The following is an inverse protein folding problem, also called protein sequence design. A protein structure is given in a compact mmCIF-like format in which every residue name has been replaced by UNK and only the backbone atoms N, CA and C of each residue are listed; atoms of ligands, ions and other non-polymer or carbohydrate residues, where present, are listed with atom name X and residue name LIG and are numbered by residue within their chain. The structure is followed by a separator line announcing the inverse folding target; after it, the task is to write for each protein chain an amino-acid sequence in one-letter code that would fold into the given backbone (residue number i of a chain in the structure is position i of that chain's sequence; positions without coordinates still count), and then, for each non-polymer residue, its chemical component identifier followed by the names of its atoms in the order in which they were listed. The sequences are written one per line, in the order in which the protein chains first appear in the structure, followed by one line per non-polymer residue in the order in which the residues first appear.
data_IF_781897813642
#
_entry.id   IF_781897813642
#
_cell.length_a   1.000
_cell.length_b   1.000
_cell.length_c   1.000
_cell.angle_alpha   90.00
_cell.angle_beta   90.00
_cell.angle_gamma   90.00
#
_symmetry.space_group_name_H-M   'P 1'
#
loop_
_entity.id
_entity.type
_entity.pdbx_description
1 polymer ?
#
# COMPACT_ATOMS: atom_id res chain seq x y z
N UNK A 1 72.95 -42.20 42.34
CA UNK A 1 71.86 -41.02 42.74
C UNK A 1 71.81 -40.65 41.22
N UNK A 2 70.28 -41.39 40.55
CA UNK A 2 69.85 -40.28 39.55
C UNK A 2 69.64 -38.98 39.54
N UNK A 3 70.11 -37.75 38.63
CA UNK A 3 69.60 -36.91 38.57
C UNK A 3 69.45 -36.68 37.18
N UNK A 4 67.53 -36.25 37.80
CA UNK A 4 66.83 -35.60 36.72
C UNK A 4 66.86 -34.58 36.30
N UNK A 5 67.48 -34.50 34.74
CA UNK A 5 67.80 -33.18 34.24
C UNK A 5 66.25 -32.93 33.75
N UNK A 6 65.58 -31.92 34.95
CA UNK A 6 64.37 -31.54 34.18
C UNK A 6 64.93 -30.10 32.90
N UNK A 7 64.82 -30.21 31.46
CA UNK A 7 65.08 -28.81 31.14
C UNK A 7 63.37 -28.18 31.21
N UNK A 8 63.33 -27.28 31.46
CA UNK A 8 62.51 -26.21 31.54
C UNK A 8 62.33 -26.18 30.57
N UNK A 9 61.15 -25.98 29.67
CA UNK A 9 61.11 -25.38 27.95
C UNK A 9 60.92 -24.06 28.58
N UNK A 10 61.98 -23.38 27.68
CA UNK A 10 62.38 -21.90 28.00
C UNK A 10 61.09 -21.70 27.22
N UNK A 11 60.03 -22.23 26.45
CA UNK A 11 59.15 -21.30 25.31
C UNK A 11 57.92 -21.85 26.01
N UNK A 12 57.84 -22.37 27.12
CA UNK A 12 56.31 -22.34 27.91
C UNK A 12 55.91 -21.18 28.24
N UNK A 13 56.29 -20.11 28.65
CA UNK A 13 55.92 -18.91 29.00
C UNK A 13 55.78 -17.73 27.98
N UNK A 14 56.49 -17.87 26.69
CA UNK A 14 56.66 -17.62 25.76
C UNK A 14 55.07 -17.26 24.60
N UNK A 15 54.86 -19.16 25.07
CA UNK A 15 53.82 -19.71 24.75
C UNK A 15 52.29 -19.15 25.16
N UNK A 16 52.85 -19.05 26.07
CA UNK A 16 51.56 -18.63 27.17
C UNK A 16 51.08 -16.98 26.79
N UNK A 17 52.31 -16.35 26.98
CA UNK A 17 51.88 -14.72 26.54
C UNK A 17 51.34 -14.45 25.41
N UNK A 18 51.96 -15.52 24.00
CA UNK A 18 51.30 -15.59 22.86
C UNK A 18 49.95 -15.57 23.21
N UNK A 19 49.18 -16.75 23.35
CA UNK A 19 48.47 -17.33 23.78
C UNK A 19 47.33 -15.99 24.16
N UNK A 20 47.57 -15.52 25.09
CA UNK A 20 47.02 -14.17 25.59
C UNK A 20 47.02 -12.81 24.99
N UNK A 21 48.29 -12.82 24.00
CA UNK A 21 47.84 -12.10 22.88
C UNK A 21 46.56 -12.23 22.31
N UNK A 22 46.57 -13.29 21.86
CA UNK A 22 45.23 -13.99 20.93
C UNK A 22 44.63 -13.68 21.20
N UNK A 23 43.86 -14.43 22.68
CA UNK A 23 42.60 -13.80 22.93
C UNK A 23 42.40 -12.11 23.25
N UNK A 24 43.26 -11.59 23.72
CA UNK A 24 43.20 -9.92 23.23
C UNK A 24 42.76 -9.88 22.10
N UNK A 25 43.45 -9.98 21.17
CA UNK A 25 43.35 -10.16 19.64
C UNK A 25 41.72 -10.27 19.42
N UNK A 26 41.39 -11.65 19.47
CA UNK A 26 39.80 -12.03 19.57
C UNK A 26 39.07 -10.92 20.00
N UNK A 27 38.98 -10.75 21.47
CA UNK A 27 38.09 -10.05 22.06
C UNK A 27 37.80 -8.71 21.53
N UNK A 28 38.95 -7.88 21.38
CA UNK A 28 39.19 -6.91 20.43
C UNK A 28 38.23 -6.39 18.45
N UNK A 29 38.36 -8.02 18.30
CA UNK A 29 37.27 -8.20 17.17
C UNK A 29 36.15 -8.21 17.26
N UNK A 30 35.59 -9.14 18.17
CA UNK A 30 34.70 -8.98 18.90
C UNK A 30 33.82 -8.11 18.85
N UNK A 31 34.68 -7.31 20.13
CA UNK A 31 33.94 -5.66 20.43
C UNK A 31 33.83 -4.42 19.00
N UNK A 32 35.00 -5.07 17.81
CA UNK A 32 34.56 -3.77 17.07
C UNK A 32 33.24 -4.07 16.20
N UNK A 33 33.23 -5.81 16.10
CA UNK A 33 31.84 -6.52 15.05
C UNK A 33 30.66 -5.67 16.04
N UNK A 34 30.50 -5.86 17.26
CA UNK A 34 29.39 -5.29 17.99
C UNK A 34 28.89 -3.58 17.79
N UNK A 35 30.29 -3.23 17.36
CA UNK A 35 30.25 -1.89 17.33
C UNK A 35 29.16 -1.18 15.97
N UNK A 36 30.21 -2.48 14.98
CA UNK A 36 29.72 -2.08 14.05
C UNK A 36 28.15 -2.40 13.47
N UNK A 37 27.63 -3.63 14.16
CA UNK A 37 26.16 -3.54 13.94
C UNK A 37 25.72 -2.47 14.95
N UNK A 38 25.96 -1.76 16.12
CA UNK A 38 25.36 -0.55 16.39
C UNK A 38 25.49 0.47 16.06
N UNK A 39 26.28 0.82 14.93
CA UNK A 39 26.55 2.14 13.96
C UNK A 39 25.70 2.09 12.89
N UNK A 40 25.31 0.94 12.50
CA UNK A 40 24.49 0.41 11.46
C UNK A 40 22.67 0.74 12.22
N UNK A 41 22.77 0.65 13.60
CA UNK A 41 21.22 0.68 14.00
C UNK A 41 21.49 2.44 14.35
N UNK A 42 22.11 3.14 14.83
CA UNK A 42 22.52 4.26 14.57
C UNK A 42 22.10 5.04 13.53
N UNK A 43 22.70 4.63 12.14
CA UNK A 43 22.40 5.35 10.94
C UNK A 43 21.50 5.48 10.50
N UNK A 44 20.91 4.11 10.73
CA UNK A 44 19.18 4.18 10.35
C UNK A 44 18.36 4.79 11.29
N UNK A 45 18.53 5.07 12.85
CA UNK A 45 17.68 5.73 13.26
C UNK A 45 18.07 7.30 13.28
N UNK A 46 19.40 7.73 12.94
CA UNK A 46 19.65 9.06 12.73
C UNK A 46 18.87 9.76 11.35
N UNK A 47 18.83 8.78 9.93
CA UNK A 47 17.84 8.54 8.91
C UNK A 47 16.39 9.03 9.28
N UNK A 48 16.28 8.21 10.14
CA UNK A 48 14.62 8.36 11.09
C UNK A 48 14.19 9.73 11.23
N UNK A 49 15.35 10.18 11.99
CA UNK A 49 15.67 11.76 12.40
C UNK A 49 15.45 12.63 11.26
N UNK A 50 16.18 12.63 10.47
CA UNK A 50 16.75 13.27 9.57
C UNK A 50 15.32 14.02 8.82
N UNK A 51 14.58 12.79 8.56
CA UNK A 51 13.09 12.95 8.23
C UNK A 51 12.32 13.44 9.21
N UNK A 52 12.44 13.98 10.01
CA UNK A 52 11.67 14.65 11.17
C UNK A 52 12.21 15.77 11.01
N UNK A 53 13.32 16.05 10.55
CA UNK A 53 13.97 17.89 10.18
C UNK A 53 14.48 18.66 9.21
N UNK A 54 13.97 17.18 7.84
CA UNK A 54 13.66 18.10 6.42
C UNK A 54 12.48 18.55 6.65
N UNK A 55 11.42 18.96 7.33
CA UNK A 55 10.41 19.77 7.44
C UNK A 55 10.80 21.42 7.63
N UNK A 56 11.70 22.25 6.83
CA UNK A 56 12.14 23.09 7.19
C UNK A 56 10.78 24.59 6.85
N UNK A 57 9.60 24.19 7.19
CA UNK A 57 8.39 25.01 7.34
C UNK A 57 7.24 24.70 8.70
N UNK A 58 8.17 25.18 10.13
CA UNK A 58 7.52 25.93 10.56
C UNK A 58 6.75 25.16 11.58
N UNK A 59 7.07 24.27 12.69
CA UNK A 59 6.79 23.87 13.57
C UNK A 59 6.93 24.08 14.98
N UNK A 60 6.96 25.47 15.53
CA UNK A 60 6.79 25.56 17.18
C UNK A 60 5.40 25.28 17.40
N UNK A 61 5.28 23.84 17.35
CA UNK A 61 3.54 23.55 17.98
C UNK A 61 2.63 23.61 16.98
N UNK A 62 2.57 22.11 16.58
CA UNK A 62 0.52 21.90 16.50
C UNK A 62 0.58 21.67 14.55
N UNK A 63 0.89 21.77 13.96
CA UNK A 63 0.27 21.94 12.38
C UNK A 63 0.37 20.61 12.14
N UNK A 64 -0.76 19.88 12.38
CA UNK A 64 -1.01 18.55 12.12
C UNK A 64 -1.62 18.09 10.44
N UNK A 65 -1.47 19.61 9.71
CA UNK A 65 -2.04 19.19 8.58
C UNK A 65 -0.91 18.68 7.61
N UNK A 66 0.80 18.98 8.29
CA UNK A 66 1.58 17.88 7.73
C UNK A 66 2.05 17.49 8.57
N UNK A 67 1.96 15.83 8.30
CA UNK A 67 2.28 14.50 9.26
C UNK A 67 3.46 13.36 7.86
N UNK A 68 4.65 13.41 8.57
CA UNK A 68 5.38 12.33 8.11
C UNK A 68 5.93 10.98 8.79
N UNK A 69 5.60 9.64 8.35
CA UNK A 69 6.01 9.00 9.28
C UNK A 69 7.48 8.38 9.26
N UNK A 70 8.13 7.14 9.17
CA UNK A 70 9.22 6.81 9.81
C UNK A 70 9.78 6.04 8.27
N UNK A 71 10.70 4.78 8.40
CA UNK A 71 11.20 3.99 7.36
C UNK A 71 10.18 2.80 7.85
N UNK A 72 9.36 2.44 9.32
CA UNK A 72 8.93 1.91 10.16
C UNK A 72 6.99 1.59 10.10
N UNK A 73 6.34 0.86 10.13
CA UNK A 73 4.97 0.48 10.21
C UNK A 73 4.23 1.92 11.32
N UNK A 74 3.52 3.03 10.77
CA UNK A 74 3.13 3.89 11.90
C UNK A 74 1.74 4.17 11.58
N UNK A 75 1.27 4.79 12.49
CA UNK A 75 -0.15 4.99 12.75
C UNK A 75 -0.29 6.70 12.51
N UNK A 76 -0.71 6.97 11.62
CA UNK A 76 -0.81 8.52 11.58
C UNK A 76 -2.20 9.30 11.35
N UNK A 77 -2.65 9.90 12.10
CA UNK A 77 -3.87 10.30 12.01
C UNK A 77 -4.11 12.09 12.01
N UNK A 78 -4.93 12.68 10.57
CA UNK A 78 -4.86 13.89 10.80
C UNK A 78 -6.22 14.57 11.80
N UNK A 79 -6.64 15.34 11.20
CA UNK A 79 -7.39 16.19 12.09
C UNK A 79 -8.69 16.91 11.20
N UNK A 80 -9.81 17.46 11.61
CA UNK A 80 -10.65 17.77 10.97
C UNK A 80 -10.66 19.40 9.92
N UNK A 81 -9.32 19.41 9.22
CA UNK A 81 -8.91 20.15 8.14
C UNK A 81 -8.40 19.46 7.11
N UNK A 82 -7.93 19.99 6.38
CA UNK A 82 -7.11 19.29 4.95
C UNK A 82 -5.42 19.05 5.32
N UNK A 83 -5.31 17.95 5.05
CA UNK A 83 -4.28 17.33 5.82
C UNK A 83 -3.18 16.99 4.76
N UNK A 84 -2.02 16.76 4.74
CA UNK A 84 -1.00 16.17 3.66
C UNK A 84 -0.25 15.44 4.63
N UNK A 85 -0.47 13.95 4.35
CA UNK A 85 -0.19 13.04 5.34
C UNK A 85 0.79 12.00 4.08
N UNK A 86 1.37 11.18 4.70
CA UNK A 86 2.52 10.30 4.31
C UNK A 86 3.44 9.54 5.54
N UNK A 87 3.47 7.91 5.06
CA UNK A 87 4.07 7.05 5.63
C UNK A 87 5.50 6.54 5.10
N UNK A 88 5.20 6.48 4.50
CA UNK A 88 7.18 6.54 3.63
C UNK A 88 7.45 4.76 3.75
N UNK A 89 8.13 4.25 4.57
CA UNK A 89 8.17 2.71 4.02
C UNK A 89 7.66 2.09 5.16
N UNK A 90 7.55 0.65 4.97
CA UNK A 90 7.12 0.02 6.47
C UNK A 90 5.25 -0.04 5.76
N UNK A 91 4.46 -0.48 6.79
CA UNK A 91 3.13 -1.10 6.41
C UNK A 91 2.26 0.00 7.30
N UNK A 92 1.93 1.24 6.80
CA UNK A 92 1.52 2.10 7.44
C UNK A 92 -0.15 2.20 7.64
N UNK A 93 -0.74 2.57 8.76
CA UNK A 93 -2.04 3.04 9.14
C UNK A 93 -2.57 4.40 9.04
N UNK A 94 -2.94 5.05 7.62
CA UNK A 94 -3.15 6.54 7.73
C UNK A 94 -4.89 6.98 7.48
N UNK A 95 -5.20 7.40 8.53
CA UNK A 95 -6.46 8.49 8.25
C UNK A 95 -6.35 9.80 8.41
N UNK A 96 -6.93 11.10 7.34
CA UNK A 96 -7.31 12.08 6.82
C UNK A 96 -8.95 12.38 7.94
N UNK A 97 -9.22 11.63 8.29
CA UNK A 97 -10.67 11.95 8.89
C UNK A 97 -11.57 13.27 8.44
N UNK A 98 -11.52 14.60 8.28
CA UNK A 98 -12.36 15.61 7.45
C UNK A 98 -11.83 16.47 7.24
N UNK A 99 -11.76 16.97 5.81
CA UNK A 99 -10.83 17.60 5.20
C UNK A 99 -10.78 17.34 3.71
N UNK A 100 -10.17 18.20 2.70
CA UNK A 100 -9.70 17.43 2.02
C UNK A 100 -8.49 17.10 1.54
N UNK A 101 -8.04 15.62 1.89
CA UNK A 101 -7.16 15.73 2.74
C UNK A 101 -6.02 14.72 1.25
N UNK A 102 -4.79 14.68 1.49
CA UNK A 102 -3.80 14.56 0.39
C UNK A 102 -2.75 13.18 1.56
N UNK A 103 -3.45 11.66 1.10
CA UNK A 103 -2.89 10.64 1.53
C UNK A 103 -1.34 10.02 0.50
N UNK A 104 -0.77 9.53 1.26
CA UNK A 104 0.53 9.05 0.38
C UNK A 104 0.99 7.69 1.35
N UNK A 105 0.86 6.58 1.22
CA UNK A 105 1.13 5.37 1.78
C UNK A 105 2.81 5.21 1.42
N UNK A 106 3.48 5.06 0.62
CA UNK A 106 4.85 4.88 0.10
C UNK A 106 5.57 3.56 -0.21
N UNK A 107 6.16 3.19 0.34
CA UNK A 107 6.72 1.61 0.20
C UNK A 107 5.53 0.66 1.13
N UNK A 108 6.05 -0.66 1.02
CA UNK A 108 5.08 -1.77 1.50
C UNK A 108 3.64 -1.37 1.49
N UNK A 109 2.96 -2.33 2.23
CA UNK A 109 1.03 -2.68 1.77
C UNK A 109 0.61 -1.46 3.62
N UNK A 110 0.48 -0.61 2.48
CA UNK A 110 -0.38 0.59 3.54
C UNK A 110 -1.97 0.35 3.56
N UNK A 111 -2.38 0.93 4.27
CA UNK A 111 -3.90 1.30 4.99
C UNK A 111 -4.33 2.75 4.89
N UNK A 112 -4.90 3.16 3.80
CA UNK A 112 -5.36 4.70 4.15
C UNK A 112 -6.63 4.96 4.18
N UNK A 113 -6.82 5.90 4.60
CA UNK A 113 -8.64 6.28 4.83
C UNK A 113 -8.69 7.99 4.55
N UNK A 114 -9.63 8.33 3.65
CA UNK A 114 -9.61 9.49 3.37
C UNK A 114 -10.83 10.27 4.13
N UNK A 115 -11.68 9.46 4.41
CA UNK A 115 -13.52 9.63 5.43
C UNK A 115 -14.48 10.39 5.03
N UNK A 116 -13.87 11.65 4.78
CA UNK A 116 -14.91 13.30 4.63
C UNK A 116 -14.29 14.07 4.00
N UNK A 117 -14.93 14.01 2.62
CA UNK A 117 -14.47 14.98 2.07
C UNK A 117 -14.22 14.71 0.49
N UNK A 118 -13.28 16.00 -0.04
CA UNK A 118 -12.72 15.28 -1.37
C UNK A 118 -11.31 14.87 -1.17
N UNK A 119 -11.09 13.45 -1.08
CA UNK A 119 -9.75 13.13 -0.45
C UNK A 119 -8.88 12.49 -2.05
N UNK A 120 -7.68 13.11 -1.92
CA UNK A 120 -6.22 12.42 -2.85
C UNK A 120 -6.04 11.73 -2.00
N UNK A 121 -6.07 9.63 -2.49
CA UNK A 121 -4.80 8.73 -1.71
C UNK A 121 -3.79 8.41 -2.49
N UNK A 122 -3.34 8.26 -2.37
CA UNK A 122 -1.67 7.46 -3.27
C UNK A 122 -1.19 6.51 -2.62
N UNK A 123 -1.34 4.74 -2.75
CA UNK A 123 -0.82 3.60 -2.18
C UNK A 123 0.72 3.85 -2.37
N UNK A 124 0.99 3.96 -3.72
CA UNK A 124 2.41 3.99 -4.27
C UNK A 124 2.94 2.52 -4.51
N UNK A 125 3.54 1.58 -3.84
CA UNK A 125 4.03 0.70 -4.01
C UNK A 125 4.32 -0.54 -2.59
N UNK A 126 3.37 -1.47 -3.03
CA UNK A 126 2.86 -2.29 -1.97
C UNK A 126 1.59 -3.07 -2.14
N UNK A 127 1.19 -4.02 -1.30
CA UNK A 127 -0.25 -4.64 -1.85
C UNK A 127 -1.58 -3.41 -1.09
N UNK A 128 -1.49 -2.69 -1.41
CA UNK A 128 -2.56 -1.00 -0.25
C UNK A 128 -4.08 -1.36 -0.74
N UNK A 129 -4.45 -0.62 0.65
CA UNK A 129 -5.92 -0.99 1.08
C UNK A 129 -6.26 1.02 0.81
N UNK A 130 -6.82 1.17 -0.13
CA UNK A 130 -7.56 3.03 -0.19
C UNK A 130 -9.10 2.96 0.04
N UNK A 131 -9.49 3.49 1.09
CA UNK A 131 -10.65 4.12 1.51
C UNK A 131 -10.94 5.27 1.31
N UNK A 132 -11.26 6.14 0.17
CA UNK A 132 -11.98 7.78 0.02
C UNK A 132 -12.96 8.02 0.98
N UNK A 133 -13.98 7.45 1.64
CA UNK A 133 -14.94 7.15 1.82
C UNK A 133 -16.37 8.48 1.70
N UNK A 134 -16.62 9.45 2.06
CA UNK A 134 -17.51 10.34 1.85
C UNK A 134 -16.81 11.43 1.13
N UNK A 135 -17.32 11.94 -0.36
CA UNK A 135 -17.15 13.07 -0.87
C UNK A 135 -16.75 12.79 -2.47
N UNK A 136 -16.06 13.35 -3.07
CA UNK A 136 -15.20 12.86 -4.92
C UNK A 136 -14.18 12.68 -4.48
N UNK A 137 -13.47 11.31 -4.48
CA UNK A 137 -12.27 11.23 -4.37
C UNK A 137 -11.73 11.24 -5.31
N UNK A 138 -10.13 10.83 -5.11
CA UNK A 138 -9.64 10.69 -6.03
C UNK A 138 -8.35 9.33 -5.38
N UNK A 139 -8.54 8.07 -5.84
CA UNK A 139 -7.35 6.86 -5.37
C UNK A 139 -6.95 5.97 -6.26
N UNK A 140 -5.35 6.43 -5.79
CA UNK A 140 -4.57 5.42 -7.26
C UNK A 140 -3.89 4.35 -6.03
N UNK A 141 -4.06 3.20 -6.57
CA UNK A 141 -3.58 2.54 -6.04
C UNK A 141 -1.78 2.23 -6.47
N UNK A 142 -1.40 2.36 -7.79
CA UNK A 142 0.15 2.03 -8.16
C UNK A 142 0.83 0.94 -8.22
N UNK A 143 1.69 0.60 -7.82
CA UNK A 143 1.95 -0.51 -7.84
C UNK A 143 1.87 -2.24 -6.68
N UNK A 144 1.45 -3.22 -7.30
CA UNK A 144 0.82 -3.77 -6.40
C UNK A 144 -0.38 -4.35 -6.22
N UNK A 145 -0.43 -5.40 -5.58
CA UNK A 145 -2.09 -5.83 -6.01
C UNK A 145 -2.90 -4.76 -5.00
N UNK A 146 -3.69 -3.94 -5.58
CA UNK A 146 -4.17 -2.90 -4.32
C UNK A 146 -5.84 -3.36 -4.39
N UNK A 147 -6.44 -3.14 -3.36
CA UNK A 147 -8.20 -2.67 -3.07
C UNK A 147 -8.47 -1.55 -2.92
N UNK A 148 -8.79 -1.22 -4.01
CA UNK A 148 -9.42 0.61 -3.62
C UNK A 148 -11.13 0.66 -3.86
N UNK A 149 -11.91 1.12 -2.33
CA UNK A 149 -13.23 1.40 -2.29
C UNK A 149 -13.55 3.44 -2.50
N UNK A 150 -14.16 3.47 -3.50
CA UNK A 150 -14.30 5.43 -3.24
C UNK A 150 -15.40 5.55 -2.71
N UNK A 151 -16.27 4.88 -2.63
CA UNK A 151 -17.47 4.87 -1.11
C UNK A 151 -18.64 5.73 -1.69
N UNK A 152 -19.05 6.85 -0.84
CA UNK A 152 -20.04 8.13 -1.52
C UNK A 152 -19.76 9.16 -2.23
N UNK A 153 -19.98 8.76 -3.50
CA UNK A 153 -19.97 10.24 -4.23
C UNK A 153 -19.40 9.98 -5.74
N UNK A 154 -18.83 11.09 -6.33
CA UNK A 154 -18.44 10.70 -7.75
C UNK A 154 -17.12 10.15 -7.53
N UNK A 155 -16.65 9.24 -7.94
CA UNK A 155 -15.03 9.28 -7.44
C UNK A 155 -14.47 8.64 -8.70
N UNK A 156 -12.87 8.78 -8.79
CA UNK A 156 -12.25 8.08 -9.87
C UNK A 156 -11.11 7.19 -9.15
N UNK A 157 -11.26 5.98 -9.48
CA UNK A 157 -10.16 4.97 -9.38
C UNK A 157 -9.19 4.14 -10.25
N UNK A 158 -7.92 4.34 -9.70
CA UNK A 158 -7.10 3.69 -10.42
C UNK A 158 -6.07 2.70 -9.84
N UNK A 159 -6.31 1.36 -10.34
CA UNK A 159 -5.47 0.65 -9.52
C UNK A 159 -4.23 0.49 -9.95
N UNK A 160 -3.41 0.58 -11.35
CA UNK A 160 -2.16 0.94 -11.34
C UNK A 160 -1.42 -0.83 -12.29
N UNK A 161 -0.91 -0.86 -11.56
CA UNK A 161 0.03 -2.53 -12.51
C UNK A 161 -0.14 -3.11 -11.03
N UNK A 162 -0.92 -4.13 -11.46
CA UNK A 162 -0.67 -5.59 -10.69
C UNK A 162 -2.65 -6.03 -10.87
N UNK A 163 -2.83 -6.66 -9.62
CA UNK A 163 -3.94 -7.56 -9.84
C UNK A 163 -5.08 -6.80 -9.07
N UNK A 164 -5.77 -5.95 -9.37
CA UNK A 164 -5.97 -4.51 -8.66
C UNK A 164 -8.10 -5.14 -8.50
N UNK A 165 -8.53 -4.82 -7.01
CA UNK A 165 -10.19 -4.92 -7.03
C UNK A 165 -10.39 -3.52 -6.91
N UNK A 166 -11.79 -3.06 -7.82
CA UNK A 166 -11.83 -1.20 -7.76
C UNK A 166 -13.59 -1.53 -7.51
N UNK A 167 -13.95 -1.25 -6.41
CA UNK A 167 -15.17 -0.96 -5.90
C UNK A 167 -15.57 0.47 -6.20
N UNK A 168 -16.17 1.33 -6.62
CA UNK A 168 -16.72 2.70 -6.84
C UNK A 168 -17.48 2.64 -5.29
N UNK A 169 -18.56 2.27 -5.02
CA UNK A 169 -18.56 1.92 -3.59
C UNK A 169 -20.75 2.02 -4.01
N UNK A 170 -21.04 2.77 -2.86
CA UNK A 170 -22.61 2.60 -2.44
C UNK A 170 -23.45 3.35 -3.12
N UNK A 171 -22.91 4.58 -3.43
CA UNK A 171 -23.75 5.38 -4.28
C UNK A 171 -22.46 6.36 -4.70
N UNK A 172 -22.77 6.70 -6.32
CA UNK A 172 -21.96 7.73 -7.19
C UNK A 172 -22.12 7.33 -8.27
N UNK A 173 -21.31 8.06 -9.88
CA UNK A 173 -20.94 7.50 -10.65
C UNK A 173 -19.79 7.75 -10.86
N UNK A 174 -18.79 6.35 -10.60
CA UNK A 174 -17.44 6.57 -10.81
C UNK A 174 -16.79 5.82 -11.64
N UNK A 175 -15.60 6.13 -11.76
CA UNK A 175 -14.78 6.27 -13.00
C UNK A 175 -14.00 5.36 -12.73
N UNK A 176 -13.92 4.26 -13.03
CA UNK A 176 -12.65 3.33 -12.43
C UNK A 176 -11.64 2.66 -13.66
N UNK A 177 -10.73 2.24 -14.22
CA UNK A 177 -9.24 2.23 -14.30
C UNK A 177 -8.96 1.06 -13.64
N UNK A 178 -8.75 -0.41 -14.39
CA UNK A 178 -7.87 -0.85 -13.78
C UNK A 178 -6.12 -0.91 -13.77
N UNK A 179 -5.56 -0.45 -14.86
CA UNK A 179 -4.84 -0.40 -15.09
C UNK A 179 -3.81 -1.48 -16.21
N UNK A 180 -3.53 -2.24 -15.38
CA UNK A 180 -2.30 -3.34 -16.16
C UNK A 180 -2.45 -4.64 -15.60
N UNK A 181 -2.74 -5.48 -16.15
CA UNK A 181 -2.55 -6.97 -15.73
C UNK A 181 -4.39 -7.53 -15.37
N UNK A 182 -4.59 -8.16 -14.55
CA UNK A 182 -6.13 -8.42 -14.16
C UNK A 182 -6.83 -8.37 -12.76
N UNK A 183 -7.47 -7.40 -13.65
CA UNK A 183 -8.22 -6.65 -12.43
C UNK A 183 -9.64 -7.03 -12.47
N UNK A 184 -10.57 -6.47 -10.85
CA UNK A 184 -11.44 -7.26 -10.59
C UNK A 184 -12.25 -5.45 -10.87
N UNK A 185 -13.46 -5.46 -11.23
CA UNK A 185 -14.33 -4.17 -11.14
C UNK A 185 -15.60 -4.72 -10.46
N UNK A 186 -15.20 -4.50 -9.75
CA UNK A 186 -17.01 -5.01 -8.33
C UNK A 186 -18.06 -3.85 -8.48
N UNK A 187 -19.12 -4.86 -8.36
CA UNK A 187 -20.23 -4.17 -8.57
C UNK A 187 -21.50 -3.92 -7.52
N UNK A 188 -22.22 -2.91 -7.44
CA UNK A 188 -23.08 -2.99 -6.80
C UNK A 188 -24.33 -2.67 -6.66
N UNK A 189 -25.47 -3.65 -6.26
CA UNK A 189 -27.12 -3.07 -6.86
C UNK A 189 -27.12 -1.55 -6.38
N UNK A 190 -28.05 -0.80 -7.20
CA UNK A 190 -28.26 0.48 -6.69
C UNK A 190 -27.35 1.76 -5.97
N UNK A 191 -25.60 0.63 -6.29
CA UNK A 191 -24.80 2.08 -5.90
C UNK A 191 -24.88 3.06 -7.16
N UNK A 192 -25.59 3.47 -8.52
CA UNK A 192 -25.24 4.05 -9.53
C UNK A 192 -25.11 3.44 -10.82
N UNK A 193 -24.24 4.20 -11.78
CA UNK A 193 -23.68 3.78 -13.09
C UNK A 193 -22.02 3.87 -13.05
N UNK A 194 -21.39 2.79 -12.61
CA UNK A 194 -19.89 3.47 -12.95
C UNK A 194 -19.60 2.93 -14.30
N UNK A 195 -18.56 3.86 -14.40
CA UNK A 195 -18.38 3.96 -16.11
C UNK A 195 -16.65 2.75 -15.54
N UNK A 196 -15.89 2.08 -16.46
CA UNK A 196 -14.99 1.02 -16.59
C UNK A 196 -14.22 1.47 -18.01
N UNK A 197 -13.06 2.32 -17.77
CA UNK A 197 -12.34 3.05 -18.98
C UNK A 197 -11.75 1.80 -20.22
N UNK A 198 -11.15 1.05 -19.33
CA UNK A 198 -10.14 0.41 -19.42
C UNK A 198 -10.10 -1.47 -19.77
N UNK A 199 -11.61 -1.86 -19.69
CA UNK A 199 -11.92 -3.35 -19.64
C UNK A 199 -10.72 -3.93 -20.72
N UNK A 200 -9.88 -4.93 -20.56
CA UNK A 200 -9.43 -5.91 -21.51
C UNK A 200 -10.26 -7.20 -21.61
N UNK A 201 -10.86 -7.82 -22.44
CA UNK A 201 -11.84 -8.54 -22.51
C UNK A 201 -10.93 -10.28 -22.75
N UNK A 202 -11.24 -11.02 -21.49
CA UNK A 202 -10.41 -12.04 -21.24
C UNK A 202 -9.03 -12.04 -20.25
N UNK A 203 -8.61 -10.74 -19.81
CA UNK A 203 -7.98 -10.51 -18.97
C UNK A 203 -8.40 -10.04 -17.42
N UNK A 204 -9.44 -9.47 -17.95
CA UNK A 204 -10.24 -8.61 -16.47
C UNK A 204 -11.28 -9.07 -16.01
N UNK A 205 -11.90 -8.95 -15.16
CA UNK A 205 -13.10 -9.70 -14.57
C UNK A 205 -14.33 -8.41 -13.81
N UNK A 206 -15.88 -9.05 -14.15
CA UNK A 206 -16.53 -8.43 -13.35
C UNK A 206 -17.02 -8.87 -12.06
N UNK A 207 -16.85 -8.52 -10.69
CA UNK A 207 -17.32 -8.60 -9.70
C UNK A 207 -18.96 -8.79 -9.51
N UNK A 208 -20.04 -9.75 -9.36
CA UNK A 208 -21.28 -9.49 -9.15
C UNK A 208 -21.45 -9.33 -7.47
N UNK A 209 -22.28 -8.63 -7.69
CA UNK A 209 -23.06 -7.97 -6.07
C UNK A 209 -23.36 -9.19 -5.92
N UNK A 210 -23.21 -8.80 -4.17
CA UNK A 210 -24.22 -10.43 -3.48
C UNK A 210 -25.33 -10.67 -4.01
N UNK A 211 -25.64 -12.32 -4.36
CA UNK A 211 -26.39 -13.07 -4.92
C UNK A 211 -27.04 -12.79 -6.36
N UNK A 212 -26.63 -12.05 -6.98
CA UNK A 212 -26.47 -11.62 -8.36
C UNK A 212 -25.62 -12.93 -9.55
N UNK A 213 -26.68 -13.36 -10.35
CA UNK A 213 -25.79 -14.78 -11.24
C UNK A 213 -25.77 -14.22 -12.69
N UNK A 214 -24.86 -14.61 -13.32
CA UNK A 214 -24.44 -14.17 -14.58
C UNK A 214 -25.79 -13.91 -15.70
N UNK A 215 -26.60 -14.82 -15.48
CA UNK A 215 -28.28 -15.60 -16.37
C UNK A 215 -29.24 -14.14 -15.92
N UNK A 216 -28.48 -13.18 -15.03
CA UNK A 216 -29.51 -12.17 -14.85
C UNK A 216 -29.25 -10.98 -15.42
N UNK A 217 -27.80 -10.78 -15.86
CA UNK A 217 -27.09 -10.03 -16.55
C UNK A 217 -27.92 -9.89 -17.36
N UNK A 218 -28.23 -8.61 -18.27
CA UNK A 218 -28.61 -7.81 -19.33
C UNK A 218 -27.15 -6.99 -20.04
N UNK A 219 -27.02 -7.34 -21.40
CA UNK A 219 -25.96 -6.97 -22.01
C UNK A 219 -26.57 -5.39 -23.32
N UNK A 220 -26.32 -4.55 -23.09
CA UNK A 220 -27.11 -3.78 -24.10
C UNK A 220 -26.28 -2.45 -24.76
N UNK A 221 -25.80 -2.86 -26.10
CA UNK A 221 -24.46 -1.45 -26.78
C UNK A 221 -24.86 -0.28 -26.60
N UNK A 222 -24.33 0.84 -26.48
CA UNK A 222 -24.35 2.14 -26.61
C UNK A 222 -23.75 2.90 -27.07
N UNK A 223 -23.69 2.87 -28.71
CA UNK A 223 -22.23 3.35 -29.42
C UNK A 223 -21.47 2.32 -29.43
N UNK A 224 -20.01 2.68 -29.11
CA UNK A 224 -19.44 1.75 -28.65
C UNK A 224 -18.62 1.31 -27.07
N UNK A 225 -19.56 1.61 -26.66
CA UNK A 225 -20.10 0.81 -24.89
C UNK A 225 -20.96 -0.02 -24.57
N UNK A 226 -20.90 -0.76 -23.68
CA UNK A 226 -21.35 -1.77 -23.78
C UNK A 226 -21.55 -1.21 -22.10
N UNK A 227 -23.28 -1.32 -21.78
CA UNK A 227 -24.47 -0.90 -20.38
C UNK A 227 -24.54 -2.35 -20.04
N UNK A 228 -23.67 -2.94 -18.53
CA UNK A 228 -24.64 -4.16 -18.36
C UNK A 228 -25.45 -3.65 -17.04
N UNK A 229 -26.42 -4.68 -17.03
CA UNK A 229 -27.31 -4.46 -16.02
C UNK A 229 -28.28 -5.43 -15.49
N UNK A 230 -28.92 -5.44 -14.01
CA UNK A 230 -29.90 -6.26 -13.66
C UNK A 230 -31.09 -6.02 -13.55
N UNK A 231 -32.16 -6.46 -13.84
CA UNK A 231 -33.79 -6.53 -13.67
C UNK A 231 -33.47 -4.14 -13.71
N UNK A 232 -33.74 -3.92 -13.47
CA UNK A 232 -33.98 -1.85 -12.97
C UNK A 232 -32.61 -1.59 -12.87
N UNK A 233 -31.46 -2.29 -12.29
CA UNK A 233 -30.62 -1.80 -11.67
C UNK A 233 -29.51 -1.54 -12.83
N UNK A 234 -28.85 -0.53 -13.22
CA UNK A 234 -27.67 -0.17 -14.35
C UNK A 234 -26.61 -0.37 -13.35
N UNK A 235 -25.69 -1.30 -13.58
CA UNK A 235 -24.23 -1.28 -12.88
C UNK A 235 -23.39 -0.97 -13.25
N UNK A 236 -22.72 -0.93 -14.90
CA UNK A 236 -21.61 -0.81 -15.44
C UNK A 236 -22.29 -0.10 -16.83
N UNK A 237 -21.24 0.67 -16.99
CA UNK A 237 -21.00 0.89 -18.60
C UNK A 237 -19.64 0.82 -18.94
N UNK A 238 -19.17 -0.24 -19.42
CA UNK A 238 -18.27 -0.74 -19.82
C UNK A 238 -17.69 0.00 -20.98
N UNK A 239 -16.38 1.00 -21.52
CA UNK A 239 -16.56 1.79 -22.73
C UNK A 239 -15.40 0.95 -23.53
N UNK A 240 -15.75 1.36 -24.82
CA UNK A 240 -15.08 0.55 -25.95
C UNK A 240 -15.25 -0.84 -25.70
N UNK A 241 -16.33 -1.41 -25.38
CA UNK A 241 -16.18 -3.01 -25.58
C UNK A 241 -18.36 -3.39 -25.92
N UNK A 242 -18.14 -4.53 -27.00
CA UNK A 242 -19.19 -4.79 -27.51
C UNK A 242 -19.61 -5.89 -26.68
N UNK A 243 -21.14 -5.76 -26.40
CA UNK A 243 -22.23 -6.52 -26.01
C UNK A 243 -21.75 -8.22 -25.99
N UNK A 244 -21.58 -8.50 -27.21
CA UNK A 244 -20.85 -10.14 -27.68
C UNK A 244 -19.66 -10.53 -26.92
N UNK A 245 -18.51 -9.86 -26.61
CA UNK A 245 -17.46 -10.32 -25.91
C UNK A 245 -17.55 -11.03 -24.65
N UNK A 246 -18.75 -10.58 -23.78
CA UNK A 246 -18.76 -10.87 -22.12
C UNK A 246 -18.93 -12.37 -22.19
N UNK A 247 -18.64 -13.09 -21.63
CA UNK A 247 -18.59 -14.36 -21.59
C UNK A 247 -19.10 -14.79 -19.76
N UNK A 248 -19.55 -15.70 -19.50
CA UNK A 248 -19.14 -16.61 -17.90
C UNK A 248 -18.35 -16.16 -17.15
N UNK A 249 -17.02 -16.69 -17.63
CA UNK A 249 -16.28 -16.54 -17.05
C UNK A 249 -15.66 -15.36 -16.60
N UNK A 250 -15.73 -14.52 -17.22
CA UNK A 250 -15.47 -12.45 -17.18
C UNK A 250 -16.24 -12.19 -15.62
N UNK A 251 -17.21 -13.00 -15.03
CA UNK A 251 -17.64 -12.32 -14.07
C UNK A 251 -17.20 -13.49 -13.27
N UNK A 252 -17.58 -12.85 -11.75
CA UNK A 252 -16.68 -13.77 -10.40
C UNK A 252 -17.72 -13.17 -9.22
N UNK A 253 -18.52 -14.45 -8.56
CA UNK A 253 -19.66 -14.46 -7.78
C UNK A 253 -18.73 -13.96 -5.98
N UNK A 254 -19.28 -13.31 -5.56
CA UNK A 254 -18.72 -13.34 -4.34
C UNK A 254 -19.27 -14.65 -3.82
N UNK A 255 -18.23 -15.55 -3.03
CA UNK A 255 -18.28 -16.49 -2.16
C UNK A 255 -19.41 -16.89 -1.15
#
# INVERSE_FOLDING_TARGET
MKGFFVTSDPFSTTRGFLNDIVNVVDDVADAAEEIDDSIDEIENDIEDIGDRFDDDDDDNGGNKNKLKGTSKDDQIEGNNKNNNLKGLQGDDEIDGRNGNDVLSGGKDDDVLTGSSGNDRLVGEAGDDSLAGGDGRDTLQGGSGNDVLFGGKGDDSLDGGNGRDILFGGKAGRDILFGGTDKDIFATKRRSGLDVVLDYFDGIDRIGLAKGLQFNQLKFTQQGNNTLISAGQDNLLLVSNTFANQFKKNDFVNEK
#
